data_IF_720961853739
#
_entry.id   IF_720961853739
#
_cell.length_a   1.000
_cell.length_b   1.000
_cell.length_c   1.000
_cell.angle_alpha   90.00
_cell.angle_beta   90.00
_cell.angle_gamma   90.00
#
_symmetry.space_group_name_H-M   'P 1'
#
loop_
_entity.id
_entity.type
_entity.pdbx_description
1 polymer ?
#
# COMPACT_ATOMS: atom_id res chain seq x y z
N UNK A 1 -8.75 2.83 8.85
CA UNK A 1 -8.10 3.92 9.39
C UNK A 1 -9.19 5.07 9.45
N UNK A 2 -9.06 6.71 9.99
CA UNK A 2 -10.22 7.44 9.66
C UNK A 2 -8.95 8.99 9.16
N UNK A 3 -8.93 9.20 8.47
CA UNK A 3 -8.03 10.61 8.21
C UNK A 3 -9.06 11.89 8.16
N UNK A 4 -8.70 12.90 8.51
CA UNK A 4 -10.03 13.93 8.48
C UNK A 4 -8.87 14.89 6.83
N UNK A 5 -10.07 15.60 5.80
CA UNK A 5 -9.74 16.15 4.77
C UNK A 5 -10.31 17.69 4.94
N UNK A 6 -9.63 18.01 5.88
CA UNK A 6 -9.74 20.15 6.66
C UNK A 6 -9.84 21.00 5.29
N UNK A 7 -8.89 20.47 4.39
CA UNK A 7 -8.58 21.95 3.14
C UNK A 7 -7.20 22.28 3.71
N UNK A 8 -6.21 21.73 4.54
CA UNK A 8 -4.93 22.44 4.74
C UNK A 8 -3.83 21.64 3.84
N UNK A 9 -2.38 22.35 3.42
CA UNK A 9 -1.58 21.73 2.86
C UNK A 9 -0.85 20.26 3.57
N UNK A 10 -1.29 20.49 4.83
CA UNK A 10 -0.38 19.43 5.73
C UNK A 10 -1.38 17.90 5.77
N UNK A 11 -3.02 18.53 6.02
CA UNK A 11 -3.75 17.79 5.24
C UNK A 11 -3.59 16.73 4.35
N UNK A 12 -3.18 17.28 3.39
CA UNK A 12 -2.59 17.16 1.70
C UNK A 12 -1.85 15.66 1.98
N UNK A 13 -0.74 16.14 2.63
CA UNK A 13 0.45 15.41 2.48
C UNK A 13 0.54 13.90 3.07
N UNK A 14 -0.55 14.35 4.41
CA UNK A 14 -0.91 13.19 4.95
C UNK A 14 -1.64 12.21 4.31
N UNK A 15 -2.77 12.81 3.52
CA UNK A 15 -3.94 11.95 2.45
C UNK A 15 -2.89 11.10 1.70
N UNK A 16 -1.95 11.40 0.78
CA UNK A 16 -1.41 11.12 0.15
C UNK A 16 -0.75 9.55 0.33
N UNK A 17 -0.01 9.37 1.75
CA UNK A 17 0.45 8.84 2.42
C UNK A 17 -0.62 7.47 3.26
N UNK A 18 -1.21 8.33 3.60
CA UNK A 18 -2.17 7.12 4.52
C UNK A 18 -2.67 6.30 2.96
N UNK A 19 -3.81 7.50 2.42
CA UNK A 19 -4.41 6.54 1.27
C UNK A 19 -3.23 5.75 0.18
N UNK A 20 -2.29 6.16 0.02
CA UNK A 20 -1.49 4.96 -0.41
C UNK A 20 -1.19 3.91 0.52
N UNK A 21 -1.13 4.12 1.49
CA UNK A 21 -0.21 2.36 2.15
C UNK A 21 -1.40 1.88 2.95
N UNK A 22 -2.50 2.56 3.67
CA UNK A 22 -3.61 1.39 4.08
C UNK A 22 -3.56 0.49 3.27
N UNK A 23 -4.30 0.87 1.89
CA UNK A 23 -4.28 -0.31 0.94
C UNK A 23 -3.70 -1.15 0.23
N UNK A 24 -2.16 -0.49 0.33
CA UNK A 24 -1.04 -1.17 -0.14
C UNK A 24 -1.03 -2.21 0.50
N UNK A 25 -0.77 -2.04 2.14
CA UNK A 25 -0.95 -3.22 3.08
C UNK A 25 -2.09 -4.56 2.93
N UNK A 26 -3.02 -3.97 2.41
CA UNK A 26 -4.09 -5.04 1.74
C UNK A 26 -3.40 -5.73 0.73
N UNK A 27 -2.94 -5.03 -0.47
CA UNK A 27 -2.15 -5.71 -1.82
C UNK A 27 -0.80 -6.61 -1.27
N UNK A 28 -0.13 -6.25 0.06
CA UNK A 28 1.12 -7.13 0.54
C UNK A 28 0.54 -7.95 0.83
N UNK A 29 -0.30 -8.33 2.18
CA UNK A 29 -0.87 -9.39 2.44
C UNK A 29 -1.12 -10.39 1.61
N UNK A 30 -1.78 -9.89 0.41
CA UNK A 30 -2.51 -10.96 -0.13
C UNK A 30 -1.26 -11.39 -1.18
N UNK A 31 -0.67 -10.33 -1.53
CA UNK A 31 0.86 -11.09 -2.15
C UNK A 31 1.66 -11.76 -1.25
N UNK A 32 1.90 -11.78 -0.03
CA UNK A 32 2.39 -13.07 1.05
C UNK A 32 1.73 -14.03 0.72
N UNK A 33 0.53 -13.92 0.69
CA UNK A 33 -0.50 -15.42 0.72
C UNK A 33 -0.47 -16.05 -0.84
N UNK A 34 0.28 -15.68 -1.45
CA UNK A 34 0.29 -16.50 -2.99
C UNK A 34 -0.67 -15.98 -3.79
N UNK A 35 -1.12 -14.81 -3.69
CA UNK A 35 -2.42 -14.73 -4.68
C UNK A 35 -1.58 -13.68 -5.84
N UNK A 36 -2.12 -14.15 -7.27
CA UNK A 36 -0.90 -13.91 -8.29
C UNK A 36 -1.79 -12.59 -8.57
N UNK A 37 -2.96 -11.87 -8.58
CA UNK A 37 -3.44 -10.61 -8.69
C UNK A 37 -3.13 -10.00 -7.95
N UNK A 38 -2.70 -9.84 -6.75
CA UNK A 38 -2.18 -9.11 -5.47
C UNK A 38 -0.31 -9.05 -5.88
N UNK A 39 0.20 -10.28 -6.16
CA UNK A 39 1.49 -9.93 -6.76
C UNK A 39 1.63 -8.86 -8.23
N UNK A 40 1.01 -8.84 -9.46
CA UNK A 40 0.81 -8.19 -10.11
C UNK A 40 0.58 -6.35 -9.84
N UNK A 41 -0.79 -6.58 -8.76
CA UNK A 41 -1.11 -5.10 -8.34
C UNK A 41 0.17 -5.07 -7.53
N UNK A 42 0.66 -5.58 -7.09
CA UNK A 42 2.14 -5.22 -6.00
C UNK A 42 2.94 -4.35 -6.98
N UNK A 43 2.98 -5.09 -8.09
CA UNK A 43 4.46 -4.72 -9.21
C UNK A 43 3.78 -3.52 -10.06
N UNK A 44 2.33 -3.71 -10.17
CA UNK A 44 2.18 -2.31 -11.02
C UNK A 44 2.13 -1.25 -10.34
N UNK A 45 1.80 -0.98 -8.88
CA UNK A 45 1.84 0.16 -8.22
C UNK A 45 3.31 0.19 -7.47
N UNK A 46 4.08 -0.68 -7.24
CA UNK A 46 5.63 -0.18 -7.16
C UNK A 46 5.79 0.22 -5.35
N UNK A 47 4.90 -0.76 -4.96
CA UNK A 47 5.03 -1.85 -3.57
C UNK A 47 6.07 -2.52 -3.50
N UNK A 48 6.35 -1.66 -2.04
CA UNK A 48 7.81 -2.51 -1.83
C UNK A 48 7.81 -3.84 -1.56
N UNK A 49 7.66 -5.12 -1.72
CA UNK A 49 7.91 -6.27 -1.22
C UNK A 49 9.23 -6.78 -0.82
N UNK A 50 10.26 -6.15 -0.57
CA UNK A 50 11.45 -6.52 -0.07
C UNK A 50 11.64 -7.11 1.26
N UNK A 51 12.43 -7.73 1.83
CA UNK A 51 12.69 -8.08 3.02
C UNK A 51 12.00 -8.95 3.67
N UNK A 52 10.81 -9.74 3.44
CA UNK A 52 10.13 -10.72 4.19
C UNK A 52 9.23 -11.50 3.39
N UNK A 53 8.96 -10.88 1.86
CA UNK A 53 8.03 -11.97 1.23
C UNK A 53 8.90 -12.96 0.04
N UNK A 54 9.35 -12.33 -0.82
CA UNK A 54 10.32 -12.85 -1.81
C UNK A 54 12.01 -13.23 -1.30
N UNK A 55 11.78 -14.30 -0.38
CA UNK A 55 12.93 -15.42 -0.24
C UNK A 55 12.32 -16.64 -1.10
N UNK A 56 12.30 -16.52 -2.32
CA UNK A 56 12.95 -17.52 -3.51
C UNK A 56 14.11 -17.77 -4.11
#
# INVERSE_FOLDING_TARGET
MVIVADGTEEAGIRLQRVLRNDPGMGVIRHADAGYEQAIETAKANHLDLNGRILKG
#
